data_IF_553770117840
#
_entry.id   IF_553770117840
#
_cell.length_a   1.000
_cell.length_b   1.000
_cell.length_c   1.000
_cell.angle_alpha   90.00
_cell.angle_beta   90.00
_cell.angle_gamma   90.00
#
_symmetry.space_group_name_H-M   'P 1'
#
loop_
_entity.id
_entity.type
_entity.pdbx_description
1 polymer ?
#
# COMPACT_ATOMS: atom_id res chain seq x y z
N UNK A 1 56.07 -20.23 -86.93
CA UNK A 1 56.53 -19.23 -86.39
C UNK A 1 55.88 -17.80 -85.36
N UNK A 2 56.42 -17.59 -84.51
CA UNK A 2 55.90 -16.55 -83.48
C UNK A 2 55.03 -15.59 -83.00
N UNK A 3 53.76 -15.88 -82.65
CA UNK A 3 53.23 -15.03 -82.18
C UNK A 3 52.15 -15.21 -82.10
N UNK A 4 52.24 -16.03 -80.22
CA UNK A 4 51.00 -15.32 -79.86
C UNK A 4 50.90 -15.76 -78.09
N UNK A 5 51.79 -16.33 -77.61
CA UNK A 5 52.04 -16.74 -76.01
C UNK A 5 52.70 -15.91 -75.50
N UNK A 6 53.10 -14.44 -75.93
CA UNK A 6 53.61 -13.22 -75.27
C UNK A 6 52.72 -12.31 -74.42
N UNK A 7 51.38 -12.69 -74.99
CA UNK A 7 50.36 -11.16 -75.16
C UNK A 7 49.61 -12.11 -73.35
N UNK A 8 49.42 -13.34 -73.13
CA UNK A 8 48.96 -13.88 -72.26
C UNK A 8 49.47 -13.91 -70.74
N UNK A 9 50.77 -13.71 -71.18
CA UNK A 9 51.66 -13.64 -69.43
C UNK A 9 51.84 -12.90 -69.05
N UNK A 10 51.49 -11.77 -69.84
CA UNK A 10 51.76 -9.58 -69.24
C UNK A 10 50.34 -9.44 -69.10
N UNK A 11 49.32 -9.92 -69.21
CA UNK A 11 47.93 -9.80 -68.28
C UNK A 11 47.69 -10.69 -67.53
N UNK A 12 48.93 -11.19 -67.06
CA UNK A 12 48.36 -11.98 -65.77
C UNK A 12 49.35 -11.96 -64.81
N UNK A 13 50.96 -11.13 -64.94
CA UNK A 13 51.83 -10.45 -64.27
C UNK A 13 51.15 -9.10 -63.47
N UNK A 14 49.68 -8.46 -64.35
CA UNK A 14 48.94 -7.20 -64.12
C UNK A 14 48.17 -7.70 -62.55
N UNK A 15 47.92 -8.79 -62.63
CA UNK A 15 46.46 -9.24 -62.00
C UNK A 15 46.97 -10.01 -60.66
N UNK A 16 48.75 -9.71 -60.28
CA UNK A 16 48.84 -10.25 -58.96
C UNK A 16 49.51 -9.36 -58.43
N UNK A 17 49.18 -8.43 -58.63
CA UNK A 17 49.29 -7.42 -57.30
C UNK A 17 48.66 -7.54 -55.68
N UNK A 18 49.40 -8.65 -55.53
CA UNK A 18 49.64 -8.21 -53.37
C UNK A 18 48.37 -8.28 -52.89
N UNK A 19 47.76 -9.09 -53.54
CA UNK A 19 46.57 -9.69 -51.89
C UNK A 19 47.58 -9.75 -50.96
N UNK A 20 48.67 -8.77 -50.71
CA UNK A 20 48.80 -8.83 -49.01
C UNK A 20 47.61 -8.97 -48.14
N UNK A 21 47.65 -10.26 -47.69
CA UNK A 21 47.13 -10.43 -46.68
C UNK A 21 47.33 -9.54 -45.52
N UNK A 22 47.40 -8.56 -45.44
CA UNK A 22 47.31 -7.89 -44.51
C UNK A 22 46.77 -8.14 -43.21
N UNK A 23 47.32 -8.80 -42.04
CA UNK A 23 46.07 -9.03 -41.36
C UNK A 23 45.40 -7.65 -41.28
N UNK A 24 44.31 -7.62 -40.84
CA UNK A 24 44.01 -6.38 -40.13
C UNK A 24 44.33 -6.00 -38.57
N UNK A 25 44.90 -4.52 -38.71
CA UNK A 25 45.46 -4.53 -37.41
C UNK A 25 44.79 -4.40 -36.41
N UNK A 26 45.65 -5.05 -35.07
CA UNK A 26 44.98 -5.27 -34.09
C UNK A 26 44.56 -4.50 -33.03
N UNK A 27 43.19 -3.94 -32.60
CA UNK A 27 42.45 -3.55 -32.02
C UNK A 27 43.27 -2.54 -31.31
N UNK A 28 44.25 -3.36 -30.56
CA UNK A 28 45.95 -2.27 -29.96
C UNK A 28 46.06 -1.43 -30.97
N UNK A 29 46.54 -1.81 -31.83
CA UNK A 29 46.90 -0.98 -32.93
C UNK A 29 46.45 0.05 -33.52
N UNK A 30 45.00 -0.24 -33.84
CA UNK A 30 44.35 0.84 -33.89
C UNK A 30 43.77 1.78 -33.39
N UNK A 31 43.54 1.50 -31.94
CA UNK A 31 43.55 2.97 -30.93
C UNK A 31 44.02 3.95 -30.98
N UNK A 32 45.23 3.97 -30.97
CA UNK A 32 46.15 4.84 -30.84
C UNK A 32 45.73 5.80 -31.77
N UNK A 33 45.87 5.45 -33.21
CA UNK A 33 45.14 5.81 -34.36
C UNK A 33 43.91 6.74 -34.04
N UNK A 34 43.38 6.10 -33.59
CA UNK A 34 41.52 6.50 -33.80
C UNK A 34 41.40 7.78 -32.66
N UNK A 35 42.46 7.87 -31.40
CA UNK A 35 42.64 8.88 -30.46
C UNK A 35 43.25 9.87 -30.46
N UNK A 36 44.07 9.68 -32.21
CA UNK A 36 44.65 10.53 -32.97
C UNK A 36 43.37 11.50 -34.06
N UNK A 37 42.15 10.95 -33.92
CA UNK A 37 41.48 11.49 -34.89
C UNK A 37 41.22 11.12 -35.93
N UNK A 38 42.20 9.62 -36.26
CA UNK A 38 42.19 9.12 -37.96
C UNK A 38 40.69 8.38 -38.58
N UNK A 39 40.45 8.69 -39.24
CA UNK A 39 38.67 8.48 -39.41
C UNK A 39 38.88 6.95 -40.25
N UNK A 40 40.31 6.16 -40.85
CA UNK A 40 40.85 4.57 -41.25
C UNK A 40 40.32 3.94 -40.04
N UNK A 41 40.99 4.43 -38.47
CA UNK A 41 41.23 3.43 -37.31
C UNK A 41 39.33 3.63 -36.84
N UNK A 42 38.95 4.53 -36.77
CA UNK A 42 37.31 4.53 -36.64
C UNK A 42 36.65 3.48 -37.36
N UNK A 43 36.50 3.85 -38.79
CA UNK A 43 36.11 2.49 -39.76
C UNK A 43 36.47 1.28 -39.64
N UNK A 44 38.19 0.93 -39.32
CA UNK A 44 38.00 -0.45 -38.94
C UNK A 44 37.67 -1.33 -37.71
N UNK A 45 37.65 0.06 -36.68
CA UNK A 45 36.40 -0.20 -35.66
C UNK A 45 35.46 -0.89 -35.51
N UNK A 46 34.63 0.31 -36.19
CA UNK A 46 33.52 -0.27 -37.07
C UNK A 46 32.77 -1.47 -37.36
N UNK A 47 33.57 -1.64 -38.23
CA UNK A 47 33.92 -2.97 -39.16
C UNK A 47 34.02 -4.44 -38.21
N UNK A 48 35.14 -4.17 -37.20
CA UNK A 48 35.57 -5.33 -36.59
C UNK A 48 34.25 -6.19 -35.74
N UNK A 49 33.36 -4.72 -34.96
CA UNK A 49 32.40 -5.09 -34.22
C UNK A 49 30.97 -5.44 -35.03
N UNK A 50 30.69 -5.18 -36.01
CA UNK A 50 29.62 -4.72 -36.71
C UNK A 50 29.64 -5.90 -37.69
N UNK A 51 30.71 -6.28 -38.76
CA UNK A 51 30.65 -7.49 -39.77
C UNK A 51 30.82 -8.87 -39.77
N UNK A 52 29.94 -9.41 -40.43
CA UNK A 52 29.70 -10.77 -40.08
C UNK A 52 30.96 -11.58 -40.63
N UNK A 53 31.92 -10.93 -41.66
CA UNK A 53 33.08 -11.22 -41.83
C UNK A 53 34.80 -10.82 -41.35
N UNK A 54 34.39 -10.37 -39.88
CA UNK A 54 35.28 -9.75 -39.07
C UNK A 54 35.71 -11.21 -38.64
N UNK A 55 37.36 -10.89 -38.56
CA UNK A 55 38.00 -11.85 -37.78
C UNK A 55 38.06 -12.06 -36.43
N UNK A 56 37.80 -10.92 -36.13
CA UNK A 56 37.51 -10.37 -34.53
C UNK A 56 36.77 -11.56 -33.58
N UNK A 57 37.42 -11.96 -32.95
CA UNK A 57 36.21 -13.49 -32.15
C UNK A 57 35.80 -12.40 -30.68
N UNK A 58 34.63 -13.24 -30.31
CA UNK A 58 33.71 -12.73 -29.20
C UNK A 58 34.48 -11.91 -28.16
N UNK A 59 35.55 -12.36 -27.67
CA UNK A 59 36.40 -11.92 -26.67
C UNK A 59 36.71 -10.58 -26.84
N UNK A 60 37.50 -10.19 -28.20
CA UNK A 60 37.76 -9.17 -28.68
C UNK A 60 36.81 -8.03 -29.19
N UNK A 61 35.86 -8.76 -28.91
CA UNK A 61 34.39 -7.19 -29.83
C UNK A 61 33.80 -7.10 -28.17
N UNK A 62 34.34 -7.62 -27.04
CA UNK A 62 33.69 -7.79 -26.11
C UNK A 62 34.42 -6.33 -25.39
N UNK A 63 36.05 -6.91 -25.36
CA UNK A 63 36.99 -5.69 -24.85
C UNK A 63 37.06 -4.69 -25.75
N UNK A 64 37.09 -4.81 -27.03
CA UNK A 64 37.06 -3.53 -27.69
C UNK A 64 35.59 -2.51 -27.40
N UNK A 65 34.58 -3.19 -27.11
CA UNK A 65 33.33 -2.54 -26.87
C UNK A 65 33.23 -1.79 -25.04
N UNK A 66 33.97 -2.30 -24.44
CA UNK A 66 34.35 -2.01 -22.94
C UNK A 66 35.23 -0.47 -22.85
N UNK A 67 35.79 -0.80 -23.55
CA UNK A 67 36.92 0.33 -24.03
C UNK A 67 36.48 1.44 -25.08
N UNK A 68 35.92 1.41 -25.74
CA UNK A 68 35.37 2.42 -26.12
C UNK A 68 34.38 2.81 -25.19
N UNK A 69 33.76 1.88 -23.94
CA UNK A 69 33.11 3.32 -22.94
C UNK A 69 34.01 3.30 -21.98
N UNK A 70 35.58 3.34 -21.24
CA UNK A 70 36.47 4.01 -21.32
C UNK A 70 36.61 5.69 -22.05
N UNK A 71 36.20 5.85 -23.00
CA UNK A 71 36.95 6.87 -23.76
C UNK A 71 36.45 8.45 -23.35
N UNK A 72 36.34 8.31 -22.13
CA UNK A 72 36.00 9.54 -21.39
C UNK A 72 36.89 10.62 -21.37
N UNK A 73 38.23 10.12 -21.10
CA UNK A 73 39.46 11.16 -21.17
C UNK A 73 39.90 11.68 -22.01
N UNK A 74 39.66 11.16 -23.68
CA UNK A 74 39.49 11.42 -24.64
C UNK A 74 39.38 12.50 -25.33
N UNK A 75 39.84 13.46 -26.45
CA UNK A 75 39.31 14.51 -26.47
C UNK A 75 37.72 14.72 -27.21
N UNK A 76 37.01 15.24 -27.02
CA UNK A 76 35.19 15.18 -27.21
C UNK A 76 34.90 14.61 -28.16
N UNK A 77 36.18 15.08 -29.40
CA UNK A 77 35.13 14.40 -30.69
C UNK A 77 35.30 13.19 -30.58
N UNK A 78 36.06 12.50 -30.51
CA UNK A 78 36.77 11.31 -30.50
C UNK A 78 35.72 10.31 -29.50
N UNK A 79 35.65 11.14 -28.62
CA UNK A 79 34.05 10.40 -27.20
C UNK A 79 33.15 10.88 -27.38
N UNK A 80 32.53 11.32 -28.92
CA UNK A 80 31.43 11.65 -29.73
C UNK A 80 31.33 10.77 -30.89
N UNK A 81 32.53 10.24 -31.16
CA UNK A 81 32.61 9.34 -32.30
C UNK A 81 32.43 8.02 -31.35
N UNK A 82 32.97 7.93 -30.78
CA UNK A 82 33.11 6.39 -29.93
C UNK A 82 31.27 6.50 -28.97
N UNK A 83 31.12 7.11 -28.94
CA UNK A 83 29.43 7.17 -28.30
C UNK A 83 28.54 7.09 -29.92
N UNK A 84 28.92 7.41 -30.87
CA UNK A 84 27.65 6.96 -32.08
C UNK A 84 28.39 5.90 -32.39
N UNK A 85 29.73 4.78 -32.21
CA UNK A 85 29.75 3.70 -32.95
C UNK A 85 28.69 2.42 -31.73
N UNK A 86 28.87 3.09 -30.40
CA UNK A 86 28.41 2.69 -29.37
C UNK A 86 26.79 2.27 -29.56
N UNK A 87 26.55 3.57 -29.87
CA UNK A 87 24.85 3.93 -29.90
C UNK A 87 24.54 2.48 -31.02
N UNK A 88 24.91 2.64 -32.65
CA UNK A 88 24.65 1.81 -33.31
C UNK A 88 24.70 0.33 -32.65
N UNK A 89 25.28 -0.22 -31.83
CA UNK A 89 25.39 -1.47 -31.02
C UNK A 89 24.18 -1.65 -30.11
N UNK A 90 23.73 -0.75 -29.72
CA UNK A 90 22.36 -0.73 -28.63
C UNK A 90 21.36 -2.03 -29.19
N UNK A 91 20.90 -2.13 -30.58
CA UNK A 91 19.80 -3.31 -31.02
C UNK A 91 20.68 -4.70 -31.25
N UNK A 92 22.00 -4.91 -31.00
CA UNK A 92 22.67 -5.89 -31.53
C UNK A 92 22.10 -7.37 -31.00
N UNK A 93 22.50 -7.96 -32.05
CA UNK A 93 21.06 -9.33 -32.19
C UNK A 93 22.11 -10.14 -31.04
N UNK A 94 23.15 -10.16 -30.80
CA UNK A 94 23.74 -11.19 -30.07
C UNK A 94 23.15 -10.64 -28.65
N UNK A 95 22.85 -11.50 -27.77
CA UNK A 95 22.75 -10.57 -26.32
C UNK A 95 23.72 -10.32 -25.77
N UNK A 96 24.81 -10.88 -25.58
CA UNK A 96 25.94 -10.59 -24.86
C UNK A 96 27.02 -9.69 -24.97
N UNK A 97 26.90 -9.13 -26.62
CA UNK A 97 27.34 -8.48 -26.83
C UNK A 97 26.32 -6.54 -26.69
N UNK A 98 24.99 -6.95 -27.06
CA UNK A 98 24.15 -5.74 -26.90
C UNK A 98 24.67 -5.41 -25.33
N UNK A 99 24.50 -6.31 -24.70
CA UNK A 99 24.87 -6.01 -22.64
C UNK A 99 25.76 -5.09 -22.61
N UNK A 100 27.24 -5.44 -23.70
CA UNK A 100 28.17 -4.63 -23.16
C UNK A 100 27.90 -3.65 -24.01
N UNK A 101 27.36 -3.42 -25.04
CA UNK A 101 26.79 -1.57 -25.52
C UNK A 101 26.04 -0.96 -24.55
N UNK A 102 25.29 -1.63 -24.56
CA UNK A 102 24.70 -1.00 -22.80
C UNK A 102 25.38 -0.74 -22.22
N UNK A 103 25.61 -1.22 -21.45
CA UNK A 103 27.02 -0.57 -20.25
C UNK A 103 28.08 0.36 -20.67
N UNK A 104 28.72 0.10 -21.63
CA UNK A 104 29.69 1.39 -22.87
C UNK A 104 29.03 2.64 -23.12
N UNK A 105 27.78 2.13 -23.64
CA UNK A 105 27.24 3.21 -23.88
C UNK A 105 26.76 4.67 -22.94
N UNK A 106 26.16 3.95 -22.00
CA UNK A 106 25.93 4.32 -20.47
C UNK A 106 26.81 4.89 -20.15
N UNK A 107 28.04 4.41 -19.83
CA UNK A 107 29.22 4.48 -19.11
C UNK A 107 29.67 5.89 -19.84
N UNK A 108 30.31 6.15 -21.11
CA UNK A 108 30.69 6.73 -21.85
C UNK A 108 29.41 8.41 -21.99
N UNK A 109 28.37 7.77 -22.28
CA UNK A 109 27.43 9.12 -22.64
C UNK A 109 26.48 10.03 -21.11
N UNK A 110 27.13 8.98 -20.15
CA UNK A 110 26.47 9.25 -18.46
C UNK A 110 27.66 11.20 -18.30
N UNK A 111 28.90 10.76 -18.66
CA UNK A 111 30.11 12.11 -18.57
C UNK A 111 29.80 12.88 -19.87
N UNK A 112 29.58 12.77 -20.90
CA UNK A 112 29.50 13.59 -21.82
C UNK A 112 27.80 14.39 -22.26
N UNK A 113 27.02 13.69 -22.17
CA UNK A 113 25.50 14.53 -22.01
C UNK A 113 24.68 13.15 -21.23
N UNK A 114 24.12 13.11 -19.92
CA UNK A 114 23.28 12.28 -19.21
C UNK A 114 22.03 12.40 -19.91
N UNK A 115 21.47 13.43 -19.94
CA UNK A 115 19.95 13.68 -20.54
C UNK A 115 19.48 12.94 -21.58
N UNK A 116 20.55 13.14 -22.63
CA UNK A 116 20.24 12.97 -23.75
C UNK A 116 20.68 11.75 -23.78
N UNK A 117 21.58 10.82 -23.33
CA UNK A 117 22.26 9.47 -23.10
C UNK A 117 21.35 8.78 -22.67
N UNK A 118 20.57 9.39 -21.30
CA UNK A 118 19.73 8.26 -20.95
C UNK A 118 17.88 8.52 -21.36
N UNK A 119 17.62 9.45 -22.41
CA UNK A 119 16.26 9.07 -23.21
C UNK A 119 17.04 8.20 -24.61
N UNK A 120 17.69 8.33 -24.98
CA UNK A 120 17.79 7.59 -26.01
C UNK A 120 18.48 5.73 -26.06
N UNK A 121 18.66 5.53 -24.57
CA UNK A 121 18.89 4.33 -23.80
C UNK A 121 17.49 4.05 -23.74
N UNK A 122 16.97 4.61 -23.21
CA UNK A 122 15.40 4.47 -22.40
C UNK A 122 14.48 3.44 -23.87
N UNK A 123 14.61 4.80 -25.01
CA UNK A 123 14.14 4.12 -25.83
C UNK A 123 14.89 2.94 -26.34
N UNK A 124 15.57 3.19 -26.40
CA UNK A 124 16.11 2.08 -27.28
C UNK A 124 15.82 0.68 -26.62
N UNK A 125 16.11 0.91 -25.14
CA UNK A 125 15.56 -0.68 -24.69
C UNK A 125 14.51 -1.21 -24.69
N UNK A 126 13.22 -0.04 -24.92
CA UNK A 126 11.41 0.04 -24.93
C UNK A 126 11.61 -0.77 -26.57
N UNK A 127 12.15 -0.29 -27.85
CA UNK A 127 12.48 -0.88 -28.65
C UNK A 127 13.17 -2.11 -28.62
N UNK A 128 13.99 -2.11 -27.95
CA UNK A 128 14.32 -3.94 -27.69
C UNK A 128 13.19 -4.76 -27.26
N UNK A 129 12.37 -4.10 -26.29
CA UNK A 129 11.61 -5.29 -25.49
C UNK A 129 10.72 -5.67 -26.30
N UNK A 130 10.16 -4.67 -27.07
CA UNK A 130 9.16 -4.78 -28.40
C UNK A 130 9.43 -5.69 -29.86
N UNK A 131 10.63 -5.80 -30.07
CA UNK A 131 11.58 -6.18 -31.15
C UNK A 131 12.02 -7.89 -30.81
N UNK A 132 12.39 -7.96 -29.58
CA UNK A 132 13.22 -9.32 -28.93
C UNK A 132 12.16 -10.11 -27.94
N UNK A 133 11.46 -9.30 -27.55
CA UNK A 133 10.39 -10.07 -26.73
C UNK A 133 10.73 -9.58 -24.84
N UNK A 134 11.93 -9.25 -24.81
CA UNK A 134 12.85 -9.55 -23.75
C UNK A 134 13.32 -8.32 -23.30
N UNK A 135 14.02 -7.77 -22.28
CA UNK A 135 14.77 -7.23 -21.41
C UNK A 135 15.95 -7.82 -20.97
N UNK A 136 17.02 -7.25 -21.21
CA UNK A 136 18.39 -7.81 -20.28
C UNK A 136 18.79 -7.47 -19.48
N UNK A 137 19.61 -8.67 -18.33
CA UNK A 137 20.03 -8.09 -16.95
C UNK A 137 20.31 -6.69 -17.05
N UNK A 138 21.50 -6.78 -17.75
CA UNK A 138 22.27 -5.52 -17.85
C UNK A 138 21.27 -4.28 -18.29
N UNK A 139 19.98 -4.06 -19.18
CA UNK A 139 19.76 -3.57 -19.33
C UNK A 139 18.90 -3.00 -18.45
N UNK A 140 18.29 -3.21 -17.42
CA UNK A 140 17.73 -3.39 -16.28
C UNK A 140 18.49 -2.63 -15.03
N UNK A 141 19.77 -3.33 -15.24
CA UNK A 141 20.91 -2.62 -14.48
C UNK A 141 21.15 -1.74 -14.91
N UNK A 142 21.29 -0.85 -15.97
CA UNK A 142 21.36 0.34 -16.08
C UNK A 142 20.27 1.20 -15.86
N UNK A 143 18.94 1.23 -16.70
CA UNK A 143 17.83 1.73 -16.23
C UNK A 143 17.67 2.05 -14.40
N UNK A 144 18.13 1.29 -13.65
CA UNK A 144 18.46 1.47 -12.37
C UNK A 144 19.09 2.23 -12.17
N UNK A 145 20.39 2.73 -12.60
CA UNK A 145 21.24 3.99 -12.80
C UNK A 145 21.03 5.31 -13.31
N UNK A 146 19.71 4.91 -13.67
CA UNK A 146 19.68 6.11 -14.36
C UNK A 146 19.42 7.58 -13.48
N UNK A 147 18.66 8.94 -13.54
CA UNK A 147 17.87 9.65 -12.81
C UNK A 147 16.78 10.05 -13.62
N UNK A 148 16.79 9.58 -14.41
CA UNK A 148 15.28 9.75 -15.21
C UNK A 148 14.03 9.16 -15.16
N UNK A 149 12.82 9.95 -14.52
CA UNK A 149 11.58 9.57 -13.90
C UNK A 149 11.32 8.34 -14.89
N UNK A 150 10.94 8.26 -16.37
CA UNK A 150 10.64 7.52 -16.90
C UNK A 150 11.44 5.93 -17.02
N UNK A 151 12.43 6.06 -16.29
CA UNK A 151 13.12 4.78 -15.78
C UNK A 151 12.60 4.17 -15.15
N UNK A 152 11.99 4.92 -13.49
CA UNK A 152 10.96 4.42 -13.27
C UNK A 152 10.00 3.64 -13.07
N UNK A 153 9.18 4.70 -14.21
CA UNK A 153 7.88 4.07 -14.42
C UNK A 153 8.41 2.57 -15.16
N UNK A 154 8.86 2.91 -16.29
CA UNK A 154 9.32 1.59 -17.44
C UNK A 154 9.99 0.26 -16.43
N UNK A 155 10.57 0.47 -15.32
CA UNK A 155 11.09 -0.59 -14.62
C UNK A 155 9.23 -1.25 -13.36
N UNK A 156 8.84 -0.02 -13.39
CA UNK A 156 7.41 -0.56 -12.63
C UNK A 156 6.78 -1.59 -13.35
N UNK A 157 6.56 -0.91 -14.77
CA UNK A 157 5.91 -1.59 -15.70
C UNK A 157 6.09 -3.33 -16.10
N UNK A 158 7.72 -3.13 -16.00
CA UNK A 158 7.93 -4.79 -16.15
C UNK A 158 8.15 -5.63 -14.99
N UNK A 159 7.51 -4.87 -13.53
CA UNK A 159 7.73 -5.78 -12.62
C UNK A 159 6.29 -6.85 -12.54
N UNK A 160 6.78 -8.21 -12.44
CA UNK A 160 5.99 -9.21 -12.72
C UNK A 160 5.85 -9.70 -13.89
N UNK A 161 6.20 -9.26 -14.98
CA UNK A 161 6.26 -9.10 -16.00
C UNK A 161 6.94 -11.27 -16.42
N UNK A 162 8.08 -11.16 -16.18
CA UNK A 162 9.33 -11.83 -15.82
C UNK A 162 10.02 -12.01 -14.57
N UNK A 163 9.12 -13.28 -13.88
CA UNK A 163 9.66 -13.65 -12.64
C UNK A 163 10.64 -13.57 -11.99
N UNK A 164 12.10 -14.13 -13.36
CA UNK A 164 13.10 -14.72 -13.66
C UNK A 164 13.72 -13.43 -13.18
N UNK A 165 13.25 -12.38 -13.18
CA UNK A 165 14.13 -10.82 -13.65
C UNK A 165 13.53 -10.36 -12.41
N UNK A 166 12.89 -10.30 -11.92
CA UNK A 166 12.13 -9.60 -10.99
C UNK A 166 13.03 -9.24 -9.26
N UNK A 167 13.92 -10.05 -9.02
CA UNK A 167 15.25 -9.50 -8.27
C UNK A 167 15.65 -8.48 -8.73
N UNK A 168 16.38 -8.54 -9.94
CA UNK A 168 16.97 -7.20 -10.67
C UNK A 168 16.27 -6.16 -10.54
N UNK A 169 14.59 -6.10 -10.80
CA UNK A 169 14.21 -5.12 -10.93
C UNK A 169 13.81 -4.30 -9.74
N UNK A 170 13.49 -5.34 -8.18
CA UNK A 170 13.17 -5.19 -7.27
C UNK A 170 14.16 -4.08 -6.90
N UNK A 171 15.51 -4.56 -7.28
CA UNK A 171 17.10 -3.96 -6.70
C UNK A 171 16.88 -2.51 -7.62
N UNK A 172 17.20 -2.50 -8.70
CA UNK A 172 17.00 -1.15 -9.39
C UNK A 172 15.65 -0.21 -9.03
N UNK A 173 14.76 -0.44 -8.63
CA UNK A 173 13.68 0.42 -8.27
C UNK A 173 14.07 0.74 -7.00
N UNK A 174 14.90 -0.23 -5.91
CA UNK A 174 15.37 0.07 -4.73
C UNK A 174 16.45 1.45 -4.56
N UNK A 175 17.27 1.07 -5.66
CA UNK A 175 18.75 2.58 -5.78
C UNK A 175 17.50 3.45 -6.19
N UNK A 176 16.48 3.68 -6.56
CA UNK A 176 15.98 4.61 -7.12
C UNK A 176 14.47 5.39 -6.21
N UNK A 177 14.29 5.04 -4.65
CA UNK A 177 14.25 5.35 -3.70
C UNK A 177 14.58 5.90 -2.76
N UNK A 178 14.23 7.19 -2.50
CA UNK A 178 14.69 8.08 -1.15
C UNK A 178 15.71 7.61 -0.16
N UNK A 179 16.85 7.60 -0.06
CA UNK A 179 17.32 7.35 0.94
C UNK A 179 17.81 8.11 2.58
N UNK A 180 17.48 9.47 1.93
CA UNK A 180 17.23 10.08 2.66
C UNK A 180 15.90 10.24 3.61
N UNK A 181 16.48 10.09 4.98
CA UNK A 181 14.98 10.70 5.55
C UNK A 181 14.77 12.15 6.04
N UNK A 182 14.33 12.18 4.59
CA UNK A 182 14.01 13.64 4.22
C UNK A 182 12.47 13.82 4.55
N UNK A 183 12.83 14.94 6.04
CA UNK A 183 11.54 15.80 6.65
C UNK A 183 10.29 15.78 5.57
N UNK A 184 9.67 14.25 5.65
CA UNK A 184 8.12 14.05 5.05
C UNK A 184 6.86 14.45 6.69
N UNK A 185 6.89 15.37 6.42
CA UNK A 185 5.33 16.09 6.89
C UNK A 185 4.86 15.20 7.84
N UNK A 186 4.56 15.34 9.39
CA UNK A 186 4.07 14.17 9.98
C UNK A 186 2.06 13.88 9.77
N UNK A 187 1.89 14.16 8.51
CA UNK A 187 0.09 14.23 8.27
C UNK A 187 -0.23 12.57 7.53
N UNK A 188 0.70 12.33 6.60
CA UNK A 188 0.56 11.49 5.66
C UNK A 188 -0.04 9.99 6.20
N UNK A 189 -0.45 9.82 7.36
CA UNK A 189 -0.35 8.19 8.07
C UNK A 189 -2.22 7.44 7.49
N UNK A 190 -3.17 8.44 7.11
CA UNK A 190 -4.10 7.76 6.87
C UNK A 190 -4.67 8.30 5.46
N UNK A 191 -5.46 7.54 4.45
CA UNK A 191 -6.50 7.71 3.74
C UNK A 191 -6.16 6.44 2.91
N UNK A 192 -6.90 5.53 3.84
CA UNK A 192 -7.52 4.06 2.77
C UNK A 192 -8.61 3.72 3.38
N UNK A 193 -9.77 4.71 3.13
CA UNK A 193 -11.00 4.37 3.48
C UNK A 193 -11.49 3.28 3.37
N UNK A 194 -12.36 2.92 4.92
CA UNK A 194 -13.11 2.07 5.28
C UNK A 194 -13.71 2.56 7.09
N UNK A 195 -14.49 2.78 7.14
CA UNK A 195 -15.59 3.12 8.27
C UNK A 195 -15.82 4.69 8.88
N UNK A 196 -17.02 5.30 8.75
CA UNK A 196 -17.59 6.51 9.24
C UNK A 196 -17.07 6.79 10.33
N UNK A 197 -16.22 8.04 10.43
CA UNK A 197 -16.26 9.03 11.15
C UNK A 197 -16.12 10.31 9.91
N UNK A 198 -16.81 11.29 10.22
CA UNK A 198 -16.89 12.71 9.85
C UNK A 198 -15.96 13.39 10.51
N UNK A 199 -14.72 14.04 9.96
CA UNK A 199 -14.04 15.10 10.65
C UNK A 199 -13.68 15.94 9.34
N UNK A 200 -14.32 16.91 9.11
CA UNK A 200 -14.14 18.10 7.98
C UNK A 200 -13.15 18.04 6.93
N UNK A 201 -13.47 17.56 5.38
CA UNK A 201 -13.14 17.98 4.25
C UNK A 201 -12.30 19.63 4.04
N UNK A 202 -10.90 19.12 4.56
CA UNK A 202 -10.04 20.25 4.31
C UNK A 202 -9.66 20.73 2.73
N UNK A 203 -9.95 21.21 1.63
CA UNK A 203 -9.83 21.60 -0.04
C UNK A 203 -8.01 21.27 0.09
N UNK A 204 -7.50 20.31 -0.09
CA UNK A 204 -6.15 20.37 -0.40
C UNK A 204 -6.14 20.00 -2.01
N UNK A 205 -5.63 21.13 -2.55
CA UNK A 205 -5.28 20.89 -4.11
C UNK A 205 -4.11 19.29 -4.54
N UNK A 206 -4.69 18.95 -5.56
CA UNK A 206 -3.79 17.26 -6.02
C UNK A 206 -1.98 17.81 -6.24
N UNK A 207 -1.10 18.09 -4.79
CA UNK A 207 0.40 18.09 -5.16
C UNK A 207 0.62 17.01 -5.93
N UNK A 208 1.83 17.45 -7.15
CA UNK A 208 2.15 16.33 -8.28
C UNK A 208 3.13 15.20 -6.96
N UNK A 209 2.28 14.08 -7.25
CA UNK A 209 3.41 13.10 -6.67
C UNK A 209 4.00 12.63 -7.16
N UNK A 210 5.23 13.11 -6.20
CA UNK A 210 6.99 12.28 -6.61
C UNK A 210 7.12 11.43 -7.03
N UNK A 211 8.07 11.09 -8.17
CA UNK A 211 8.12 9.39 -8.74
C UNK A 211 8.65 8.42 -7.52
N UNK A 212 9.10 8.65 -6.39
CA UNK A 212 10.06 8.25 -5.16
C UNK A 212 8.93 7.95 -4.63
N UNK A 213 7.54 8.28 -4.64
CA UNK A 213 6.63 7.96 -3.12
C UNK A 213 5.76 6.54 -4.44
N UNK A 214 5.59 6.91 -5.39
CA UNK A 214 5.01 5.83 -6.75
C UNK A 214 5.80 4.48 -6.54
N UNK A 215 7.12 4.71 -6.49
CA UNK A 215 8.08 3.38 -6.47
C UNK A 215 7.99 2.66 -5.41
N UNK A 216 7.50 3.39 -3.94
CA UNK A 216 7.12 2.57 -3.14
C UNK A 216 6.11 1.82 -2.98
N UNK A 217 5.21 2.66 -3.50
CA UNK A 217 3.78 1.99 -3.94
C UNK A 217 3.41 1.06 -4.40
N UNK A 218 4.56 0.42 -5.42
CA UNK A 218 4.36 -0.22 -6.90
C UNK A 218 5.05 -1.71 -5.96
N UNK A 219 6.00 -1.45 -4.71
CA UNK A 219 5.92 -2.28 -4.63
C UNK A 219 6.11 -3.29 -3.29
N UNK A 220 4.91 -1.92 -2.54
CA UNK A 220 3.55 -2.71 -1.94
C UNK A 220 2.61 -3.06 -2.28
N UNK A 221 2.05 -3.14 -3.48
CA UNK A 221 0.93 -3.44 -4.29
C UNK A 221 1.95 -5.11 -4.50
N UNK A 222 2.77 -5.19 -5.67
CA UNK A 222 3.64 -6.16 -5.36
C UNK A 222 3.68 -7.29 -4.42
N UNK A 223 3.72 -7.11 -3.33
CA UNK A 223 3.30 -7.92 -2.46
C UNK A 223 2.09 -8.26 -1.72
N UNK A 224 1.40 -8.08 -2.09
CA UNK A 224 0.05 -9.09 -2.27
C UNK A 224 -0.48 -9.57 -3.15
N UNK A 225 0.79 -9.43 -4.69
CA UNK A 225 0.43 -10.44 -6.06
C UNK A 225 0.67 -11.81 -5.40
N UNK A 226 0.45 -12.47 -6.37
CA UNK A 226 0.70 -14.23 -6.34
C UNK A 226 2.28 -14.68 -6.59
N UNK A 227 3.01 -13.60 -6.06
CA UNK A 227 4.82 -13.83 -6.77
C UNK A 227 5.35 -14.38 -5.66
N UNK A 228 6.99 -15.23 -6.09
CA UNK A 228 7.32 -15.87 -5.17
C UNK A 228 7.92 -15.10 -3.66
N UNK A 229 8.09 -16.38 -2.42
CA UNK A 229 8.24 -15.67 -1.18
C UNK A 229 9.54 -14.75 -1.35
N UNK A 230 10.33 -15.22 -1.95
CA UNK A 230 11.66 -14.78 -2.13
C UNK A 230 11.62 -13.29 -2.49
N UNK A 231 11.20 -12.99 -3.64
CA UNK A 231 10.87 -11.71 -4.30
C UNK A 231 10.21 -11.07 -3.34
N UNK A 232 9.34 -11.64 -2.61
CA UNK A 232 8.53 -10.67 -1.22
C UNK A 232 9.57 -10.16 -0.44
N UNK A 233 9.78 -10.60 0.14
CA UNK A 233 11.05 -10.82 0.63
C UNK A 233 12.50 -9.89 0.62
N UNK A 234 12.64 -10.06 -0.68
CA UNK A 234 13.81 -9.14 -1.36
C UNK A 234 12.92 -7.49 -1.41
N UNK A 235 11.85 -7.29 -1.92
CA UNK A 235 10.76 -6.18 -1.78
C UNK A 235 11.23 -5.56 -0.13
N UNK A 236 10.72 -6.58 0.52
CA UNK A 236 10.58 -5.90 1.86
C UNK A 236 12.03 -5.55 2.43
N UNK A 237 13.03 -6.19 2.39
CA UNK A 237 14.05 -5.52 2.47
C UNK A 237 14.87 -4.09 1.85
N UNK A 238 14.18 -4.11 0.76
CA UNK A 238 14.34 -3.00 -0.28
C UNK A 238 13.48 -1.65 0.53
N UNK A 239 12.66 -1.83 1.31
CA UNK A 239 11.80 -1.14 1.83
C UNK A 239 12.03 -0.69 3.42
N UNK A 240 12.85 -1.82 3.87
CA UNK A 240 13.77 -1.70 5.10
C UNK A 240 14.67 -0.65 5.34
N UNK A 241 15.52 -0.41 3.93
CA UNK A 241 16.06 0.27 3.69
C UNK A 241 16.17 2.01 3.46
N UNK A 242 15.34 1.47 2.30
CA UNK A 242 14.71 3.08 1.95
C UNK A 242 13.82 4.15 2.95
N UNK A 243 12.86 3.01 3.57
CA UNK A 243 11.21 3.70 3.46
C UNK A 243 10.94 2.96 4.81
N UNK A 244 11.72 2.75 6.04
CA UNK A 244 11.46 2.09 7.01
C UNK A 244 9.56 2.13 7.30
N UNK A 245 8.89 3.44 6.92
CA UNK A 245 7.81 3.46 7.33
C UNK A 245 6.71 2.83 6.40
N UNK A 246 6.55 2.68 5.06
CA UNK A 246 6.22 1.61 4.59
C UNK A 246 6.29 0.24 4.99
N UNK A 247 7.68 -0.30 5.52
CA UNK A 247 8.14 -1.64 5.99
C UNK A 247 6.47 -1.64 6.89
N UNK A 248 6.66 -0.61 7.91
CA UNK A 248 5.86 -0.53 9.58
C UNK A 248 4.28 -0.75 9.02
N UNK A 249 3.97 -0.14 7.95
CA UNK A 249 2.92 -0.36 7.23
C UNK A 249 2.30 -1.63 6.88
N UNK A 250 3.15 -2.38 6.18
CA UNK A 250 3.02 -3.76 6.17
C UNK A 250 3.21 -4.56 6.90
N UNK A 251 3.83 -4.41 8.09
CA UNK A 251 3.54 -5.11 9.05
C UNK A 251 2.35 -5.04 9.99
N UNK A 252 1.54 -3.76 9.77
CA UNK A 252 0.43 -3.77 10.86
C UNK A 252 -1.10 -3.76 10.20
N UNK A 253 -0.97 -3.77 8.36
CA UNK A 253 -2.31 -4.11 7.90
C UNK A 253 -2.41 -5.29 7.35
N UNK A 254 -3.69 -5.38 7.78
CA UNK A 254 -4.45 -7.00 7.40
C UNK A 254 -4.54 -7.10 6.32
N UNK A 255 -4.18 -6.78 4.98
CA UNK A 255 -4.51 -6.79 3.19
C UNK A 255 -3.40 -7.80 2.83
N UNK A 256 -2.13 -7.97 4.03
CA UNK A 256 -0.95 -8.79 3.40
C UNK A 256 -1.27 -9.65 4.15
N UNK A 257 -0.46 -11.29 3.28
CA UNK A 257 -0.41 -12.40 3.95
C UNK A 257 -0.11 -12.29 5.26
N UNK A 258 0.13 -13.18 6.18
CA UNK A 258 0.44 -13.92 7.50
C UNK A 258 1.92 -13.57 7.23
N UNK A 259 2.01 -14.77 6.24
CA UNK A 259 4.04 -14.24 5.81
C UNK A 259 4.54 -13.30 5.85
N UNK A 260 3.92 -12.63 4.77
CA UNK A 260 4.81 -10.96 4.72
C UNK A 260 4.63 -10.23 5.89
N UNK A 261 3.63 -10.39 6.40
CA UNK A 261 3.81 -9.42 7.90
C UNK A 261 4.54 -9.80 8.93
N UNK A 262 5.18 -11.34 9.38
CA UNK A 262 5.90 -11.79 9.87
C UNK A 262 7.00 -11.10 9.20
N UNK A 263 7.34 -11.30 8.51
CA UNK A 263 8.63 -11.33 7.86
C UNK A 263 9.24 -9.37 7.55
N UNK A 264 8.22 -8.79 7.37
CA UNK A 264 8.27 -7.33 7.99
C UNK A 264 8.53 -6.64 9.36
N UNK A 265 7.85 -7.73 9.95
CA UNK A 265 8.19 -7.26 11.57
C UNK A 265 9.45 -8.16 12.03
N UNK A 266 10.10 -9.09 11.28
CA UNK A 266 11.62 -9.60 11.64
C UNK A 266 12.45 -8.22 11.00
N UNK A 267 11.90 -7.95 9.61
CA UNK A 267 13.29 -6.82 9.04
C UNK A 267 13.01 -5.55 10.33
N UNK A 268 12.03 -5.19 10.66
CA UNK A 268 12.01 -4.00 11.28
C UNK A 268 12.58 -4.06 12.68
N UNK A 269 12.76 -5.29 13.54
CA UNK A 269 13.66 -5.63 14.43
C UNK A 269 14.82 -5.29 14.15
N UNK A 270 15.14 -5.27 13.25
CA UNK A 270 17.01 -5.67 12.63
C UNK A 270 17.29 -3.99 12.54
N UNK A 271 15.72 -3.16 12.63
CA UNK A 271 16.41 -1.72 12.08
C UNK A 271 16.87 -0.99 13.53
N UNK A 272 17.66 0.23 13.16
CA UNK A 272 18.19 0.81 14.47
C UNK A 272 17.35 2.48 14.05
N UNK A 273 16.43 2.18 14.97
CA UNK A 273 15.23 3.17 15.22
C UNK A 273 15.39 4.10 16.00
N UNK A 274 15.38 5.65 16.54
CA UNK A 274 14.99 5.77 17.25
C UNK A 274 14.49 5.66 18.60
N UNK A 275 14.97 6.16 19.51
CA UNK A 275 13.96 6.00 21.06
C UNK A 275 12.29 6.35 20.85
N UNK A 276 11.88 7.74 20.37
CA UNK A 276 10.46 7.86 19.88
C UNK A 276 9.83 7.13 19.15
N UNK A 277 10.76 6.56 17.83
CA UNK A 277 10.23 5.79 16.75
C UNK A 277 9.74 4.63 17.34
N UNK A 278 10.76 3.54 18.04
CA UNK A 278 10.44 2.37 19.19
C UNK A 278 9.39 2.71 19.75
N UNK A 279 9.11 3.96 20.68
CA UNK A 279 8.38 4.00 21.38
C UNK A 279 6.24 3.62 20.81
N UNK A 280 6.78 4.52 20.00
CA UNK A 280 5.43 5.19 19.12
C UNK A 280 5.18 4.38 18.58
N UNK A 281 5.68 3.08 17.49
CA UNK A 281 5.43 1.82 16.98
C UNK A 281 5.23 0.80 17.73
N UNK A 282 5.46 0.90 19.23
CA UNK A 282 5.42 -0.09 20.01
C UNK A 282 4.18 0.15 20.53
N UNK A 283 3.67 1.37 20.27
CA UNK A 283 2.04 1.89 20.90
C UNK A 283 1.34 1.08 19.99
N UNK A 284 1.71 1.81 18.76
CA UNK A 284 0.53 0.71 17.36
C UNK A 284 0.87 -0.64 17.79
N UNK A 285 2.04 -1.57 17.64
CA UNK A 285 2.03 -3.00 17.27
C UNK A 285 1.24 -3.84 18.78
N UNK A 286 1.14 -2.81 20.13
CA UNK A 286 0.47 -3.20 20.88
C UNK A 286 -1.12 -3.02 20.81
N UNK A 287 -1.38 -1.63 20.28
CA UNK A 287 -3.09 -1.96 19.45
C UNK A 287 -3.46 -2.89 18.66
N UNK A 288 -2.22 -3.57 17.98
CA UNK A 288 -2.59 -4.65 16.93
C UNK A 288 -2.59 -5.99 17.33
N UNK A 289 -1.78 -5.97 18.67
CA UNK A 289 -1.49 -7.22 19.34
C UNK A 289 -3.33 -7.29 20.08
N UNK A 290 -3.53 -6.67 20.82
CA UNK A 290 -4.77 -6.25 21.19
C UNK A 290 -6.43 -6.51 20.47
N UNK A 291 -6.06 -6.24 19.45
CA UNK A 291 -7.43 -6.51 18.51
C UNK A 291 -7.39 -6.78 17.36
N UNK A 292 -5.99 -7.96 17.37
CA UNK A 292 -5.85 -8.90 15.85
C UNK A 292 -6.61 -10.13 16.07
N UNK A 293 -7.63 -10.37 15.42
CA UNK A 293 -8.38 -11.77 15.61
C UNK A 293 -7.58 -12.30 14.95
N UNK A 294 -7.25 -13.69 15.30
CA UNK A 294 -6.94 -15.00 14.48
C UNK A 294 -5.76 -15.67 14.57
N UNK A 295 -4.38 -14.77 14.35
CA UNK A 295 -3.03 -15.24 14.30
C UNK A 295 -1.97 -15.10 15.09
N UNK A 296 -1.87 -16.35 15.64
CA UNK A 296 -0.81 -16.59 16.54
C UNK A 296 0.39 -16.34 16.42
N UNK A 297 0.85 -16.94 15.42
CA UNK A 297 2.21 -16.62 14.94
C UNK A 297 2.74 -14.51 15.10
N UNK A 298 1.37 -13.99 13.99
CA UNK A 298 1.44 -13.01 13.98
C UNK A 298 1.74 -12.15 15.19
N UNK A 299 0.92 -12.71 16.22
CA UNK A 299 0.67 -11.99 17.58
C UNK A 299 2.82 -12.12 18.27
N UNK A 300 2.66 -13.43 17.95
CA UNK A 300 4.54 -13.71 18.60
C UNK A 300 5.36 -13.23 17.84
N UNK A 301 5.44 -12.65 16.35
CA UNK A 301 6.32 -11.88 15.86
C UNK A 301 6.46 -10.58 16.29
N UNK A 302 4.60 -9.89 16.46
CA UNK A 302 5.11 -8.84 17.08
C UNK A 302 5.57 -8.68 18.55
N UNK A 303 5.50 -9.63 19.44
CA UNK A 303 6.33 -9.43 21.28
C UNK A 303 7.78 -9.96 20.49
N UNK A 304 8.21 -10.71 19.57
CA UNK A 304 9.74 -10.65 19.16
C UNK A 304 10.31 -9.47 18.99
N UNK A 305 9.82 -8.19 17.81
CA UNK A 305 9.95 -7.14 17.40
C UNK A 305 10.03 -6.44 18.68
N UNK A 306 8.93 -6.14 19.22
CA UNK A 306 9.25 -5.27 20.71
C UNK A 306 9.72 -5.90 21.40
N UNK A 307 10.05 -6.91 22.01
CA UNK A 307 11.42 -7.64 22.46
C UNK A 307 12.83 -6.95 22.28
N UNK A 308 13.12 -7.41 20.78
CA UNK A 308 14.37 -6.77 20.16
C UNK A 308 14.29 -5.21 20.74
N UNK A 309 13.23 -4.45 20.33
CA UNK A 309 13.48 -2.79 20.91
C UNK A 309 13.47 -2.36 22.30
N UNK A 310 13.23 -3.44 22.85
CA UNK A 310 13.36 -3.01 24.88
C UNK A 310 14.95 -3.37 25.16
N UNK A 311 14.86 -4.71 24.38
CA UNK A 311 16.13 -5.29 25.16
C UNK A 311 16.05 -6.39 26.31
N UNK A 312 14.54 -6.49 26.25
CA UNK A 312 14.08 -7.69 27.03
C UNK A 312 13.86 -8.91 26.66
N UNK A 313 13.05 -9.84 27.53
CA UNK A 313 12.37 -10.98 27.10
C UNK A 313 10.71 -10.80 26.33
N UNK A 314 10.22 -11.78 25.48
CA UNK A 314 9.22 -11.66 24.96
C UNK A 314 7.80 -12.31 26.04
N UNK A 315 8.77 -13.02 27.10
CA UNK A 315 7.61 -12.74 28.19
C UNK A 315 7.13 -11.80 29.08
N UNK A 316 8.21 -11.21 28.99
CA UNK A 316 7.73 -9.51 29.87
C UNK A 316 7.12 -8.66 29.30
N UNK A 317 7.45 -8.47 27.89
CA UNK A 317 6.67 -7.90 26.74
C UNK A 317 5.32 -8.30 26.81
N UNK A 318 4.73 -9.56 26.86
CA UNK A 318 3.34 -10.10 27.38
C UNK A 318 2.81 -9.87 28.41
N UNK A 319 3.80 -9.30 29.42
CA UNK A 319 3.39 -9.16 30.89
C UNK A 319 2.53 -8.04 30.66
N UNK A 320 3.88 -7.31 30.10
CA UNK A 320 3.56 -5.73 30.39
C UNK A 320 2.40 -5.28 29.43
N UNK A 321 1.98 -5.61 28.22
CA UNK A 321 0.64 -5.91 27.61
C UNK A 321 -0.17 -6.19 28.35
N UNK A 322 -0.15 -7.37 28.91
CA UNK A 322 -1.28 -7.75 29.58
C UNK A 322 -1.89 -6.90 30.87
N UNK A 323 -1.12 -6.26 31.60
CA UNK A 323 -0.75 -5.94 32.82
C UNK A 323 -1.84 -4.15 32.08
N UNK A 324 -1.59 -3.93 30.69
CA UNK A 324 -2.16 -2.76 30.45
C UNK A 324 -3.60 -2.77 29.79
N UNK A 325 -3.72 -4.27 29.58
CA UNK A 325 -5.08 -4.31 29.27
C UNK A 325 -6.05 -4.53 30.50
N UNK A 326 -5.47 -4.99 31.54
CA UNK A 326 -6.03 -5.21 32.81
C UNK A 326 -6.48 -3.78 33.41
N UNK A 327 -5.69 -3.14 33.28
CA UNK A 327 -5.72 -1.55 34.00
C UNK A 327 -6.82 -0.87 32.85
N UNK A 328 -6.81 -1.17 31.63
CA UNK A 328 -8.09 -0.71 30.84
C UNK A 328 -9.15 -1.04 30.87
N UNK A 329 -8.72 -2.33 31.08
CA UNK A 329 -10.44 -3.39 31.16
C UNK A 329 -11.20 -3.13 32.77
N UNK A 330 -10.49 -2.49 33.65
CA UNK A 330 -10.15 -2.29 34.97
C UNK A 330 -10.82 -1.00 35.40
N UNK A 331 -10.24 0.24 34.43
CA UNK A 331 -10.62 1.32 34.25
C UNK A 331 -12.13 1.52 33.39
N UNK A 332 -12.23 0.85 32.78
CA UNK A 332 -13.93 0.66 32.02
C UNK A 332 -14.94 0.25 33.07
N UNK A 333 -14.64 -1.09 33.63
CA UNK A 333 -15.37 -1.55 34.53
C UNK A 333 -15.53 -0.84 35.80
N UNK A 334 -14.69 -0.09 36.36
CA UNK A 334 -14.71 0.63 37.58
C UNK A 334 -15.78 1.78 36.81
N UNK A 335 -15.69 2.59 35.87
CA UNK A 335 -16.12 3.68 35.68
C UNK A 335 -17.80 3.19 35.54
N UNK A 336 -17.98 1.81 34.55
CA UNK A 336 -19.23 1.26 34.60
C UNK A 336 -20.17 0.86 35.88
N UNK A 337 -19.14 0.14 37.06
CA UNK A 337 -19.34 0.07 38.46
C UNK A 337 -19.81 1.65 39.21
N UNK A 338 -19.17 2.72 39.21
CA UNK A 338 -19.81 3.92 39.83
C UNK A 338 -20.59 4.22 38.80
N UNK A 339 -20.99 3.97 37.28
CA UNK A 339 -22.13 4.50 37.03
C UNK A 339 -23.24 3.80 37.39
N UNK A 340 -23.75 2.61 37.69
CA UNK A 340 -24.30 1.81 38.33
C UNK A 340 -24.75 1.69 39.58
N UNK A 341 -23.97 2.13 40.49
CA UNK A 341 -23.83 2.69 41.65
C UNK A 341 -24.54 4.02 41.43
N UNK A 342 -24.19 4.84 41.08
CA UNK A 342 -24.42 6.59 41.20
C UNK A 342 -26.14 6.10 40.62
N UNK A 343 -26.60 5.49 39.12
CA UNK A 343 -27.78 5.18 39.10
C UNK A 343 -28.53 4.50 39.98
N UNK A 344 -28.36 3.19 40.68
CA UNK A 344 -28.91 3.07 41.78
C UNK A 344 -29.08 3.80 43.09
N UNK A 345 -27.99 4.99 43.24
CA UNK A 345 -28.08 6.26 43.82
C UNK A 345 -29.70 7.23 43.80
N UNK A 346 -29.24 7.40 42.00
CA UNK A 346 -30.29 8.56 41.80
C UNK A 346 -31.76 8.09 41.71
N UNK A 347 -31.61 6.54 41.37
CA UNK A 347 -33.28 6.01 41.68
C UNK A 347 -33.60 6.05 43.11
N UNK A 348 -32.58 5.87 43.76
CA UNK A 348 -33.06 5.84 45.70
C UNK A 348 -33.63 7.10 46.22
N UNK A 349 -32.76 8.57 45.15
CA UNK A 349 -33.15 9.57 45.56
C UNK A 349 -34.63 10.26 45.27
N UNK A 350 -34.59 9.27 43.93
CA UNK A 350 -35.96 9.55 43.02
C UNK A 350 -37.20 9.00 44.07
N UNK A 351 -37.45 7.97 44.41
CA UNK A 351 -38.11 6.88 45.23
C UNK A 351 -38.42 7.72 46.19
N UNK A 352 -38.06 8.89 46.67
CA UNK A 352 -38.47 9.42 47.89
C UNK A 352 -39.03 10.86 47.66
N UNK A 353 -40.24 10.97 48.57
CA UNK A 353 -40.74 12.32 48.66
C UNK A 353 -39.91 13.75 48.59
N UNK A 354 -39.80 14.66 47.42
CA UNK A 354 -38.97 15.70 47.67
C UNK A 354 -37.96 16.26 48.85
N UNK A 355 -38.91 16.41 49.94
CA UNK A 355 -38.70 16.57 51.39
C UNK A 355 -37.62 15.94 51.89
N UNK A 356 -38.05 14.33 52.35
CA UNK A 356 -37.14 13.03 52.20
C UNK A 356 -35.86 13.05 51.30
N UNK A 357 -36.03 13.21 50.18
CA UNK A 357 -35.16 13.50 49.57
C UNK A 357 -33.99 14.29 49.85
N UNK A 358 -34.09 15.95 49.85
CA UNK A 358 -33.93 16.88 50.42
C UNK A 358 -32.92 16.22 51.58
N UNK A 359 -33.40 16.39 52.62
CA UNK A 359 -32.93 15.51 54.02
C UNK A 359 -31.96 14.70 53.85
N UNK A 360 -32.21 13.32 52.97
CA UNK A 360 -31.29 12.34 52.37
C UNK A 360 -29.89 13.21 52.24
N UNK A 361 -29.90 13.85 51.21
CA UNK A 361 -28.73 14.49 50.90
C UNK A 361 -28.15 15.51 51.55
N UNK A 362 -28.95 16.29 52.52
CA UNK A 362 -28.35 17.45 53.50
C UNK A 362 -27.34 16.77 54.39
N UNK A 363 -28.39 15.19 55.06
CA UNK A 363 -27.82 14.53 56.42
C UNK A 363 -26.84 13.94 55.95
N UNK A 364 -27.04 12.86 54.81
CA UNK A 364 -26.21 11.77 54.99
C UNK A 364 -25.13 11.95 53.86
N UNK A 365 -25.22 12.74 53.00
CA UNK A 365 -24.12 13.04 51.98
C UNK A 365 -23.81 14.62 52.37
N UNK A 366 -23.78 15.15 52.82
CA UNK A 366 -23.19 16.55 53.30
C UNK A 366 -23.36 17.48 52.78
N UNK A 367 -24.51 17.87 51.72
CA UNK A 367 -24.24 18.63 50.30
C UNK A 367 -25.34 19.77 51.57
N UNK A 368 -24.56 20.97 50.72
CA UNK A 368 -25.44 22.50 51.30
C UNK A 368 -27.26 22.28 50.96
N UNK A 369 -27.20 22.91 51.57
CA UNK A 369 -28.94 23.04 50.83
C UNK A 369 -29.24 23.98 49.73
N UNK A 370 -27.63 24.82 48.76
CA UNK A 370 -28.25 24.75 47.83
C UNK A 370 -27.99 24.51 46.56
N UNK A 371 -26.75 23.21 47.02
CA UNK A 371 -26.58 22.26 46.16
C UNK A 371 -27.43 20.89 46.14
N UNK A 372 -27.95 20.20 47.47
CA UNK A 372 -28.87 19.79 47.28
C UNK A 372 -30.51 19.83 46.87
N UNK A 373 -30.61 21.22 46.74
CA UNK A 373 -31.65 21.75 45.56
C UNK A 373 -31.59 22.22 44.39
N UNK A 374 -30.56 22.23 44.02
CA UNK A 374 -29.91 22.05 42.35
C UNK A 374 -29.96 20.87 42.10
N UNK A 375 -30.15 19.51 42.52
CA UNK A 375 -29.39 18.22 42.67
C UNK A 375 -30.61 17.45 42.34
N UNK A 376 -31.55 18.40 43.19
CA UNK A 376 -32.94 17.48 43.37
C UNK A 376 -34.11 17.83 42.04
N UNK A 377 -33.54 19.76 42.00
CA UNK A 377 -34.14 20.13 40.52
C UNK A 377 -33.79 19.86 39.65
N UNK A 378 -32.04 19.47 38.95
CA UNK A 378 -31.73 18.83 38.35
C UNK A 378 -32.13 17.46 38.05
N UNK A 379 -32.63 16.97 38.97
CA UNK A 379 -32.83 15.39 38.49
C UNK A 379 -34.82 15.03 38.03
N UNK A 380 -35.38 15.93 38.18
CA UNK A 380 -36.40 16.21 37.90
C UNK A 380 -36.55 16.48 36.49
N UNK A 381 -35.46 17.51 35.87
CA UNK A 381 -35.31 17.86 34.72
C UNK A 381 -34.37 16.90 33.76
N UNK A 382 -33.40 16.20 34.79
CA UNK A 382 -31.99 15.31 33.69
C UNK A 382 -32.84 14.22 33.60
N UNK A 383 -34.06 13.51 34.58
CA UNK A 383 -34.77 12.40 33.79
C UNK A 383 -35.45 12.60 32.89
N UNK A 384 -36.22 13.58 32.31
CA UNK A 384 -36.91 13.47 31.31
C UNK A 384 -35.93 13.36 30.39
N UNK A 385 -34.85 14.10 30.13
CA UNK A 385 -33.77 14.18 29.18
C UNK A 385 -32.34 12.38 29.39
N UNK A 386 -32.53 11.66 30.19
CA UNK A 386 -31.63 11.02 30.20
C UNK A 386 -32.24 9.06 30.41
N UNK A 387 -33.93 9.10 30.30
CA UNK A 387 -34.11 8.35 29.45
C UNK A 387 -33.94 7.90 28.34
N UNK A 388 -32.96 8.82 27.71
CA UNK A 388 -32.22 8.78 26.23
C UNK A 388 -31.32 7.84 26.48
N UNK A 389 -31.76 6.47 26.49
CA UNK A 389 -30.36 5.79 25.61
C UNK A 389 -29.49 5.03 26.43
N UNK A 390 -29.88 3.76 26.85
CA UNK A 390 -28.46 3.25 27.55
C UNK A 390 -27.86 2.42 26.56
N UNK A 391 -26.29 2.35 26.85
CA UNK A 391 -25.77 1.70 25.15
C UNK A 391 -26.46 0.13 25.21
N UNK A 392 -27.17 -0.43 25.62
CA UNK A 392 -27.79 -1.73 24.89
C UNK A 392 -28.77 -1.65 24.46
N UNK A 393 -29.41 -0.48 24.35
CA UNK A 393 -30.38 0.03 23.39
C UNK A 393 -30.05 0.51 22.14
N UNK A 394 -28.50 1.34 22.01
CA UNK A 394 -27.72 1.59 20.51
C UNK A 394 -27.34 0.22 20.06
N UNK A 395 -26.72 -0.84 20.73
CA UNK A 395 -26.46 -1.96 20.37
C UNK A 395 -27.73 -2.80 19.69
N UNK A 396 -28.91 -3.06 20.41
CA UNK A 396 -30.10 -3.60 19.51
C UNK A 396 -30.94 -2.64 18.75
N UNK A 397 -30.82 -1.37 18.50
CA UNK A 397 -31.41 -0.41 17.56
C UNK A 397 -30.20 -0.38 16.55
N UNK A 398 -29.08 -0.85 16.34
CA UNK A 398 -27.91 -1.19 15.56
C UNK A 398 -28.40 -2.37 14.79
N UNK A 399 -28.70 -3.33 15.28
CA UNK A 399 -28.55 -4.47 14.58
C UNK A 399 -29.95 -4.58 14.01
N UNK A 400 -31.27 -4.10 15.01
CA UNK A 400 -32.37 -3.87 13.88
C UNK A 400 -32.71 -3.08 13.08
N UNK A 401 -31.85 -1.72 13.18
CA UNK A 401 -31.70 -1.10 11.73
C UNK A 401 -31.00 -1.83 10.70
N UNK A 402 -30.38 -2.32 11.49
CA UNK A 402 -29.20 -3.31 9.95
C UNK A 402 -30.08 -4.55 9.48
N UNK A 403 -31.10 -4.81 10.49
CA UNK A 403 -32.07 -6.24 10.30
C UNK A 403 -32.90 -5.43 9.00
N UNK A 404 -33.71 -4.25 9.43
CA UNK A 404 -34.63 -3.78 8.79
C UNK A 404 -34.37 -3.27 7.54
N UNK A 405 -33.08 -2.98 7.18
CA UNK A 405 -32.57 -2.35 6.30
C UNK A 405 -32.13 -4.12 5.22
N UNK A 406 -32.39 -4.73 5.56
CA UNK A 406 -32.25 -6.26 4.75
C UNK A 406 -33.58 -6.56 4.01
N UNK A 407 -34.15 -6.32 4.80
CA UNK A 407 -35.98 -6.36 4.67
C UNK A 407 -36.98 -5.37 3.83
N UNK A 408 -36.49 -4.28 3.97
CA UNK A 408 -37.24 -2.77 3.63
C UNK A 408 -36.52 -2.78 2.09
N UNK A 409 -37.50 -1.91 1.37
CA UNK A 409 -37.34 -1.19 -0.05
C UNK A 409 -36.41 -0.05 0.30
N UNK A 410 -35.11 0.09 -0.03
CA UNK A 410 -34.86 1.56 0.13
C UNK A 410 -35.29 2.53 0.79
N UNK A 411 -36.04 3.05 0.01
CA UNK A 411 -37.06 4.06 0.20
C UNK A 411 -37.61 4.32 1.17
N UNK A 412 -38.06 3.14 1.65
CA UNK A 412 -38.91 2.59 3.03
C UNK A 412 -38.39 2.92 4.23
N UNK A 413 -37.15 2.37 4.15
CA UNK A 413 -36.24 2.26 5.18
C UNK A 413 -35.76 3.42 5.60
N UNK A 414 -35.45 4.24 4.51
CA UNK A 414 -35.24 5.92 5.06
C UNK A 414 -36.34 6.88 5.61
N UNK A 415 -37.29 6.71 4.84
CA UNK A 415 -38.71 7.25 5.56
C UNK A 415 -39.05 6.80 7.13
N UNK A 416 -38.78 5.22 7.18
CA UNK A 416 -39.05 4.68 8.79
C UNK A 416 -38.22 5.25 9.57
N UNK A 417 -36.61 5.59 9.27
CA UNK A 417 -35.59 5.81 9.54
C UNK A 417 -35.41 7.36 10.33
N UNK A 418 -36.32 7.96 9.32
CA UNK A 418 -36.48 9.67 9.09
C UNK A 418 -37.62 9.87 10.07
N UNK A 419 -38.55 8.91 10.19
CA UNK A 419 -39.73 9.24 10.92
C UNK A 419 -39.73 8.54 12.69
N UNK A 420 -39.22 7.55 12.89
CA UNK A 420 -38.18 7.47 14.30
C UNK A 420 -37.85 8.31 14.85
N UNK A 421 -36.56 8.80 14.28
CA UNK A 421 -35.48 10.26 14.73
C UNK A 421 -36.76 11.33 15.23
N UNK A 422 -37.88 11.20 14.82
CA UNK A 422 -38.96 12.71 15.51
C UNK A 422 -39.86 11.95 16.55
N UNK A 423 -39.87 10.79 16.63
CA UNK A 423 -40.66 9.75 17.32
C UNK A 423 -41.04 8.85 18.59
N UNK A 424 -39.52 8.73 19.47
CA UNK A 424 -38.83 8.13 20.10
C UNK A 424 -39.49 8.03 21.40
N UNK A 425 -40.55 7.90 21.82
CA UNK A 425 -40.88 7.62 23.04
C UNK A 425 -41.75 6.18 22.49
N UNK A 426 -41.37 5.01 23.79
CA UNK A 426 -42.23 3.79 23.40
C UNK A 426 -43.76 3.29 22.66
N UNK A 427 -44.66 4.15 22.93
CA UNK A 427 -45.59 4.14 22.43
C UNK A 427 -45.91 4.57 21.38
N UNK A 428 -45.17 5.57 21.13
CA UNK A 428 -44.99 6.41 19.48
C UNK A 428 -44.78 5.78 18.46
N UNK A 429 -43.96 4.67 18.55
CA UNK A 429 -42.56 3.84 17.49
C UNK A 429 -43.60 2.46 17.57
N UNK A 430 -44.29 2.10 18.40
CA UNK A 430 -45.16 0.79 18.09
C UNK A 430 -46.44 1.50 16.99
N UNK A 431 -46.79 2.91 17.34
CA UNK A 431 -47.86 3.11 16.55
C UNK A 431 -47.81 3.60 15.22
N UNK A 432 -46.27 3.85 14.60
CA UNK A 432 -45.80 4.37 13.56
C UNK A 432 -44.89 2.76 12.72
N UNK A 433 -44.76 2.25 13.65
CA UNK A 433 -44.22 0.71 12.80
C UNK A 433 -46.05 -0.44 12.43
N UNK A 434 -46.79 0.27 12.86
CA UNK A 434 -48.38 -0.31 13.06
C UNK A 434 -48.64 0.50 11.56
N UNK A 435 -48.72 1.49 12.03
CA UNK A 435 -48.97 2.51 10.46
C UNK A 435 -48.63 1.96 9.45
N UNK A 436 -47.38 2.15 9.35
CA UNK A 436 -46.64 1.36 7.94
C UNK A 436 -46.89 -0.06 8.06
N UNK A 437 -47.40 -1.08 8.65
CA UNK A 437 -47.44 -2.35 8.57
C UNK A 437 -49.24 -2.19 8.16
N UNK A 438 -49.84 -1.03 8.00
CA UNK A 438 -51.66 -1.10 8.02
C UNK A 438 -51.85 -0.51 6.15
N UNK A 439 -50.51 -0.32 6.00
CA UNK A 439 -50.70 0.73 4.39
C UNK A 439 -51.36 -1.11 3.09
N UNK A 440 -52.81 -0.25 2.71
CA UNK A 440 -53.29 -1.31 1.93
C UNK A 440 -52.49 -1.50 1.09
N UNK A 441 -51.98 -1.90 -0.01
CA UNK A 441 -50.51 -2.25 -0.60
C UNK A 441 -49.63 -3.11 -0.43
N UNK A 442 -49.68 -3.57 0.99
CA UNK A 442 -48.82 -4.60 1.56
C UNK A 442 -49.26 -5.55 1.86
N UNK A 443 -48.79 -6.79 0.99
CA UNK A 443 -49.29 -8.57 0.82
C UNK A 443 -49.00 -8.78 2.65
N UNK A 444 -49.91 -9.55 2.96
CA UNK A 444 -50.42 -10.50 4.13
C UNK A 444 -49.19 -10.80 4.48
N UNK A 445 -49.12 -11.74 3.53
CA UNK A 445 -47.42 -12.66 4.29
C UNK A 445 -46.05 -11.90 4.47
N UNK A 446 -46.05 -10.69 3.45
CA UNK A 446 -45.07 -9.68 4.24
C UNK A 446 -45.49 -9.03 5.81
N UNK A 447 -46.53 -8.82 5.96
CA UNK A 447 -47.01 -8.33 7.26
C UNK A 447 -46.82 -9.31 8.43
N UNK A 448 -46.86 -10.34 8.26
CA UNK A 448 -46.72 -11.96 8.83
C UNK A 448 -45.25 -12.03 9.52
N UNK A 449 -44.28 -12.08 8.21
CA UNK A 449 -43.09 -12.27 8.00
C UNK A 449 -42.38 -11.54 8.96
N UNK A 450 -42.76 -10.03 9.18
CA UNK A 450 -42.07 -8.70 9.59
C UNK A 450 -42.57 -8.81 10.79
N UNK A 451 -43.98 -9.19 11.36
CA UNK A 451 -44.11 -9.65 12.80
C UNK A 451 -43.19 -10.54 13.55
N UNK A 452 -43.26 -12.03 12.88
CA UNK A 452 -42.22 -12.58 13.09
C UNK A 452 -41.01 -12.56 13.50
N UNK A 453 -40.14 -11.80 12.65
CA UNK A 453 -39.10 -11.30 12.49
C UNK A 453 -38.44 -10.35 13.87
N UNK A 454 -39.38 -9.09 13.80
CA UNK A 454 -39.32 -8.14 14.60
C UNK A 454 -39.51 -8.79 15.97
N UNK A 455 -40.49 -9.86 16.21
CA UNK A 455 -41.08 -10.06 17.77
C UNK A 455 -40.06 -10.99 18.10
N UNK A 456 -39.61 -12.08 17.07
CA UNK A 456 -38.73 -13.22 17.73
C UNK A 456 -39.52 -14.34 18.05
N UNK A 457 -40.92 -14.14 16.91
CA UNK A 457 -42.17 -15.14 17.63
C UNK A 457 -42.37 -16.55 16.05
N UNK A 458 -42.63 -17.62 16.32
CA UNK A 458 -43.26 -18.42 15.35
C UNK A 458 -44.06 -17.38 14.47
N UNK A 459 -43.82 -17.78 12.61
CA UNK A 459 -45.19 -17.66 12.17
C UNK A 459 -46.44 -18.01 12.32
N UNK A 460 -46.63 -19.37 13.12
CA UNK A 460 -48.51 -19.28 13.59
C UNK A 460 -48.78 -18.15 14.53
N UNK A 461 -47.83 -17.60 15.91
CA UNK A 461 -48.11 -16.54 16.41
C UNK A 461 -48.11 -15.16 15.47
N UNK A 462 -47.41 -15.18 14.57
CA UNK A 462 -47.57 -13.93 13.79
C UNK A 462 -48.60 -13.93 12.74
N UNK A 463 -48.89 -15.10 12.54
CA UNK A 463 -50.67 -15.23 11.68
C UNK A 463 -51.67 -14.89 13.32
N UNK A 464 -51.81 -15.63 13.99
CA UNK A 464 -52.39 -14.92 15.34
C UNK A 464 -52.68 -13.81 15.35
N UNK A 465 -51.56 -12.95 16.12
CA UNK A 465 -51.42 -11.30 16.06
C UNK A 465 -51.77 -10.94 14.98
N UNK A 466 -51.30 -11.03 13.40
CA UNK A 466 -51.54 -10.40 11.90
C UNK A 466 -53.51 -10.59 12.19
N UNK A 467 -54.34 -11.75 12.54
CA UNK A 467 -55.39 -12.28 12.77
C UNK A 467 -56.40 -11.08 13.80
N UNK A 468 -55.59 -11.06 15.14
CA UNK A 468 -56.19 -10.55 16.22
C UNK A 468 -56.20 -8.80 16.22
N UNK A 469 -54.93 -8.07 15.46
CA UNK A 469 -54.86 -6.83 15.22
C UNK A 469 -55.49 -6.48 13.62
N UNK A 470 -55.98 -7.18 13.08
CA UNK A 470 -57.12 -6.65 11.73
C UNK A 470 -58.37 -6.95 12.50
N UNK A 471 -58.58 -7.79 13.34
CA UNK A 471 -59.73 -7.96 13.64
C UNK A 471 -60.95 -6.81 14.18
N UNK A 472 -60.06 -6.47 15.61
CA UNK A 472 -60.01 -5.55 16.47
C UNK A 472 -59.44 -4.41 16.44
N UNK A 473 -60.12 -3.54 15.30
CA UNK A 473 -59.75 -2.02 14.73
C UNK A 473 -59.81 -1.31 16.46
N UNK A 474 -60.57 -2.02 17.54
CA UNK A 474 -61.26 -1.13 18.25
C UNK A 474 -60.01 -1.25 19.53
N UNK A 475 -58.62 -1.60 20.18
CA UNK A 475 -58.05 -1.94 20.55
C UNK A 475 -56.49 -0.62 20.75
N UNK A 476 -56.70 0.23 19.49
CA UNK A 476 -55.57 1.14 19.78
C UNK A 476 -56.56 2.53 20.28
N UNK A 477 -57.98 2.85 19.56
CA UNK A 477 -58.13 3.44 20.12
C UNK A 477 -59.12 3.49 21.69
N UNK A 478 -58.66 2.51 22.28
CA UNK A 478 -58.89 2.64 23.79
C UNK A 478 -57.34 2.52 24.68
N UNK A 479 -56.38 2.55 24.13
CA UNK A 479 -54.90 2.82 24.18
C UNK A 479 -54.57 4.59 24.32
N UNK A 480 -55.21 5.06 23.69
CA UNK A 480 -55.02 6.79 23.51
C UNK A 480 -55.92 7.63 24.57
N UNK A 481 -57.07 6.80 25.02
CA UNK A 481 -57.23 7.32 26.45
C UNK A 481 -56.51 6.92 27.55
#
# INVERSE_FOLDING_TARGET
GFSNTFFLILFFVSACKSFHIINPPTYDETKPYAIKGEQKAWMAIEQALFSPTSKADFNTKVYMIRDLGAFSTSPRKEAQKALAILEKGLHHKKDKLRAEFVRAYFKLGKKLNRSKTEKKLLKAIAENKSRFQKVLPAEIEVLGNMENKKSTEFLQDLLGEDPTLDPLIIQAIGKKLPHKQSRLNHSTLFVEKGGDTSLDEEDSEPEEESSSQNSGRTLMEYLNGDYPLENKVLSLKVLARSQPNLLFRVAISKAYSNTVRIEALRLLADLDLTKDRKKKWTGYLKKLYLYSEGNIEVKEAILQTVAVWQGTSPVEVLKKFREAIWKKRWAKERALMRRREYLAFLRKIRSLPKQKALAYLFIREGLSKKEAFSLVTNMEHTVERSFQFSKEDSFRQKVFWAALRQILPKRDYFQLKQYSKKAFSLKNFVFSVMGLMQQKWRDKNFRRILLARLWGISRSHAVFLDKFYLKKQMLLARLSL
#
